data_IF_467956078417
#
_entry.id   IF_467956078417
#
_cell.length_a   1.000
_cell.length_b   1.000
_cell.length_c   1.000
_cell.angle_alpha   90.00
_cell.angle_beta   90.00
_cell.angle_gamma   90.00
#
_symmetry.space_group_name_H-M   'P 1'
#
loop_
_entity.id
_entity.type
_entity.pdbx_description
1 polymer ?
#
# COMPACT_ATOMS: atom_id res chain seq x y z
N UNK A 1 -8.67 0.68 1.79
CA UNK A 1 -7.70 0.34 1.07
C UNK A 1 -6.80 -0.67 2.00
N UNK A 2 -6.24 -1.77 1.93
CA UNK A 2 -5.07 -2.63 2.45
C UNK A 2 -4.01 -2.97 0.57
N UNK A 3 -2.98 -2.10 0.99
CA UNK A 3 -1.64 -2.47 0.23
C UNK A 3 -0.34 -2.56 0.68
N UNK A 4 0.50 -2.95 -0.17
CA UNK A 4 1.90 -3.41 0.20
C UNK A 4 2.71 -2.78 -0.19
N UNK A 5 4.27 -2.83 -0.91
CA UNK A 5 5.08 -2.18 -1.14
C UNK A 5 6.58 -3.57 -0.52
N UNK A 6 6.33 -3.86 -1.44
CA UNK A 6 7.09 -5.52 -1.55
C UNK A 6 9.16 -4.80 -1.21
N UNK A 7 9.23 -4.01 -2.59
CA UNK A 7 10.36 -3.56 -2.66
C UNK A 7 10.66 -2.74 -1.91
N UNK A 8 9.75 -2.01 -1.33
CA UNK A 8 10.22 -0.37 -0.28
C UNK A 8 10.30 -0.94 1.53
N UNK A 9 9.10 -1.93 1.42
CA UNK A 9 9.48 -2.51 2.78
C UNK A 9 9.41 -3.83 3.43
N UNK A 10 9.18 -5.29 2.50
CA UNK A 10 9.53 -6.10 2.58
C UNK A 10 7.83 -6.94 2.94
N UNK A 11 8.00 -7.87 2.80
CA UNK A 11 7.02 -9.07 2.50
C UNK A 11 5.40 -9.03 3.64
N UNK A 12 6.09 -8.78 4.71
CA UNK A 12 5.47 -8.91 5.89
C UNK A 12 4.73 -7.47 6.50
N UNK A 13 4.93 -6.27 5.46
CA UNK A 13 4.44 -4.96 5.84
C UNK A 13 3.11 -4.63 5.15
N UNK A 14 2.07 -4.36 5.56
CA UNK A 14 0.91 -3.73 4.72
C UNK A 14 0.57 -2.03 5.54
N UNK A 15 0.16 -1.61 4.68
CA UNK A 15 -0.56 -0.54 4.96
C UNK A 15 -1.99 -0.03 4.62
N UNK A 16 -2.77 -0.18 6.15
CA UNK A 16 -4.55 -0.14 5.71
C UNK A 16 -4.45 1.43 5.91
N UNK A 17 -5.20 2.12 5.05
CA UNK A 17 -5.70 3.17 4.84
C UNK A 17 -7.07 3.47 4.38
N UNK A 18 -7.50 5.02 4.35
CA UNK A 18 -9.02 5.02 4.08
C UNK A 18 -8.49 6.44 2.81
N UNK A 19 -9.84 5.93 2.13
CA UNK A 19 -9.93 7.40 0.94
C UNK A 19 -11.20 7.68 1.03
N UNK A 20 -11.91 8.67 0.93
CA UNK A 20 -13.27 9.22 0.08
C UNK A 20 -13.17 9.17 -0.92
N UNK A 21 -12.54 8.83 -1.90
CA UNK A 21 -11.99 9.35 -3.22
C UNK A 21 -13.05 8.48 -4.05
N UNK A 22 -13.90 8.75 -5.59
CA UNK A 22 -14.70 7.81 -6.30
C UNK A 22 -13.56 6.59 -6.45
N UNK A 23 -12.62 6.84 -7.12
CA UNK A 23 -11.34 6.05 -7.35
C UNK A 23 -10.12 5.91 -6.09
N UNK A 24 -10.62 4.51 -5.29
CA UNK A 24 -9.86 4.76 -4.30
C UNK A 24 -8.08 3.92 -5.28
N UNK A 25 -8.06 3.72 -6.18
CA UNK A 25 -6.69 3.49 -7.05
C UNK A 25 -6.27 4.73 -7.13
N UNK A 26 -6.84 5.79 -7.52
CA UNK A 26 -5.64 7.48 -7.32
C UNK A 26 -4.99 7.43 -6.29
N UNK A 27 -5.68 6.97 -5.28
CA UNK A 27 -4.93 7.40 -3.59
C UNK A 27 -3.91 6.64 -3.72
N UNK A 28 -3.84 5.31 -3.79
CA UNK A 28 -2.55 4.38 -3.90
C UNK A 28 -1.52 4.59 -5.01
N UNK A 29 -2.10 5.24 -6.01
CA UNK A 29 -1.22 5.81 -7.44
C UNK A 29 -0.24 7.12 -6.58
N UNK A 30 -0.74 7.97 -5.85
CA UNK A 30 -0.64 8.69 -5.40
C UNK A 30 0.75 8.52 -4.21
N UNK A 31 -0.11 7.51 -3.30
CA UNK A 31 0.74 7.30 -2.27
C UNK A 31 2.13 6.64 -3.15
N UNK A 32 2.44 5.76 -3.72
CA UNK A 32 3.38 4.96 -4.69
C UNK A 32 4.05 5.97 -5.65
N UNK A 33 3.53 7.17 -5.82
CA UNK A 33 4.45 8.22 -6.56
C UNK A 33 5.51 9.29 -5.83
N UNK A 34 4.67 9.45 -4.17
CA UNK A 34 5.74 10.32 -3.50
C UNK A 34 6.48 9.85 -3.20
N UNK A 35 7.20 9.22 -1.97
CA UNK A 35 8.06 9.32 -1.37
C UNK A 35 8.69 7.89 -1.43
N UNK A 36 8.08 6.86 -1.98
CA UNK A 36 8.72 5.36 -2.54
C UNK A 36 9.51 5.39 -3.27
N UNK A 37 10.36 4.16 -3.34
CA UNK A 37 10.65 4.13 -4.93
C UNK A 37 10.07 3.08 -5.84
N UNK A 38 8.91 2.32 -5.21
CA UNK A 38 8.15 1.58 -6.16
C UNK A 38 6.62 2.12 -5.63
N UNK A 39 6.04 1.44 -6.90
CA UNK A 39 4.43 1.14 -6.44
C UNK A 39 4.23 0.82 -5.75
N UNK A 40 2.76 0.39 -4.85
CA UNK A 40 1.78 -0.23 -4.47
C UNK A 40 1.25 -1.34 -4.69
N UNK A 41 1.18 -2.55 -4.22
CA UNK A 41 0.18 -3.63 -4.46
C UNK A 41 -1.51 -3.26 -3.75
N UNK A 42 -1.82 -3.20 -4.37
CA UNK A 42 -3.49 -3.55 -4.41
C UNK A 42 -3.87 -4.69 -3.83
N UNK A 43 -3.97 -5.03 -2.24
CA UNK A 43 -4.51 -6.75 -2.10
C UNK A 43 -6.28 -6.53 -1.84
N UNK A 44 -6.54 -5.52 -1.30
CA UNK A 44 -8.33 -5.36 -1.19
C UNK A 44 -8.60 -3.59 -1.19
N UNK A 45 -9.98 -3.48 -2.09
CA UNK A 45 -10.32 -2.30 -1.94
C UNK A 45 -12.04 -2.75 -1.03
N UNK A 46 -11.97 -2.65 0.04
CA UNK A 46 -13.49 -2.46 0.68
C UNK A 46 -13.74 -0.96 0.75
N UNK A 47 -15.45 -1.39 0.28
CA UNK A 47 -16.82 -0.13 0.55
C UNK A 47 -17.01 -0.54 1.34
N UNK A 48 -17.63 0.53 1.82
CA UNK A 48 -18.45 0.97 3.38
C UNK A 48 -18.65 2.41 3.33
N UNK A 49 -19.95 2.20 4.36
CA UNK A 49 -20.91 3.31 4.42
C UNK A 49 -20.46 4.06 5.50
N UNK A 50 -19.58 3.18 6.09
CA UNK A 50 -18.24 3.87 7.45
C UNK A 50 -17.18 3.27 7.32
N UNK A 51 -16.84 4.10 6.61
CA UNK A 51 -15.35 3.48 6.23
C UNK A 51 -14.13 3.87 7.05
N UNK A 52 -14.68 5.03 8.08
CA UNK A 52 -14.07 5.23 9.01
C UNK A 52 -13.90 4.51 10.26
N UNK A 53 -15.08 3.99 10.64
CA UNK A 53 -15.73 2.94 11.45
C UNK A 53 -14.84 1.38 11.52
N UNK A 54 -14.78 1.22 9.85
CA UNK A 54 -13.98 -0.16 9.48
C UNK A 54 -12.55 0.18 9.53
N UNK A 55 -12.02 1.31 8.79
CA UNK A 55 -10.15 1.44 9.43
C UNK A 55 -10.09 1.05 10.88
N UNK A 56 -10.85 2.19 11.44
CA UNK A 56 -10.48 1.72 13.36
C UNK A 56 -10.74 0.00 13.72
N UNK A 57 -11.49 -0.12 13.51
CA UNK A 57 -11.51 -1.64 13.60
C UNK A 57 -10.64 -2.61 13.34
N UNK A 58 -10.02 -2.34 12.11
CA UNK A 58 -8.70 -3.63 11.59
C UNK A 58 -8.04 -2.83 12.21
N UNK A 59 -7.59 -1.31 12.70
CA UNK A 59 -6.46 -1.20 13.48
C UNK A 59 -6.26 -0.83 14.66
N UNK A 60 -8.00 -1.51 15.14
CA UNK A 60 -7.72 -1.51 16.50
C UNK A 60 -6.95 -3.43 16.94
N UNK A 61 -7.59 -4.12 15.85
CA UNK A 61 -6.88 -5.33 15.74
C UNK A 61 -5.76 -5.86 15.62
N UNK A 62 -5.36 -4.81 14.68
CA UNK A 62 -3.71 -5.14 14.49
C UNK A 62 -2.81 -4.20 15.60
N UNK A 63 -3.38 -3.34 16.35
CA UNK A 63 -2.66 -2.53 17.12
C UNK A 63 -1.64 -2.73 17.50
N UNK A 64 -1.02 -4.05 18.15
CA UNK A 64 0.24 -4.40 18.38
C UNK A 64 1.10 -4.53 17.57
N UNK A 65 0.51 -4.94 16.15
CA UNK A 65 1.44 -5.17 15.14
C UNK A 65 1.51 -3.88 14.26
N UNK A 66 1.74 -2.85 15.04
CA UNK A 66 1.77 -1.33 14.20
C UNK A 66 3.62 -1.33 14.11
N UNK A 67 3.80 -1.28 13.04
CA UNK A 67 5.16 -1.02 12.80
C UNK A 67 5.74 0.58 13.38
N UNK A 68 4.94 1.13 13.33
CA UNK A 68 5.05 2.83 14.58
C UNK A 68 4.73 2.54 15.55
N UNK A 69 4.77 2.54 16.71
CA UNK A 69 4.09 2.27 17.97
C UNK A 69 3.66 3.84 18.25
N UNK A 70 4.27 4.85 17.87
CA UNK A 70 4.29 6.28 18.66
C UNK A 70 3.70 6.93 17.76
N UNK A 71 3.75 6.89 16.54
CA UNK A 71 3.20 7.79 15.75
C UNK A 71 1.74 7.07 14.55
N UNK A 72 0.07 7.12 15.42
CA UNK A 72 -0.41 6.50 14.95
C UNK A 72 -0.91 6.59 13.52
N UNK A 73 -0.39 8.06 13.05
CA UNK A 73 -0.70 7.84 11.54
C UNK A 73 -0.21 7.48 10.61
N UNK A 74 1.04 6.66 11.31
CA UNK A 74 1.53 5.85 10.64
C UNK A 74 1.19 4.16 10.33
N UNK A 75 0.05 4.22 9.46
CA UNK A 75 -0.97 3.13 9.36
C UNK A 75 -0.04 1.65 8.67
N UNK A 76 1.21 1.75 9.23
CA UNK A 76 1.61 0.57 8.89
C UNK A 76 1.67 -0.62 9.65
N UNK A 77 1.56 -1.71 9.27
CA UNK A 77 1.63 -2.96 10.04
C UNK A 77 2.39 -4.00 9.47
N UNK A 78 2.96 -4.67 10.65
CA UNK A 78 3.60 -6.10 10.34
C UNK A 78 2.49 -6.92 10.59
N UNK A 79 2.29 -7.75 9.67
CA UNK A 79 1.25 -8.81 9.93
C UNK A 79 1.57 -9.68 8.72
N UNK A 80 1.39 -11.48 8.94
CA UNK A 80 1.34 -12.39 7.39
C UNK A 80 0.68 -11.76 6.92
N UNK A 81 0.60 -12.55 5.47
CA UNK A 81 -1.00 -12.38 4.45
C UNK A 81 -1.52 -13.60 4.94
N UNK A 82 -1.07 -14.39 5.44
CA UNK A 82 -2.46 -15.70 6.17
C UNK A 82 -3.36 -14.98 7.12
N UNK A 83 -2.83 -14.02 8.02
CA UNK A 83 -3.48 -13.48 8.95
C UNK A 83 -4.37 -12.37 8.66
N UNK A 84 -4.16 -11.49 8.09
CA UNK A 84 -4.73 -10.39 7.44
C UNK A 84 -5.75 -11.31 6.31
N UNK A 85 -5.36 -12.01 5.48
CA UNK A 85 -6.80 -12.35 4.73
C UNK A 85 -7.80 -12.65 5.50
N UNK A 86 -7.54 -13.46 6.91
CA UNK A 86 -8.53 -14.48 7.54
C UNK A 86 -9.13 -13.01 8.25
N UNK A 87 -8.25 -12.00 8.92
CA UNK A 87 -9.35 -10.65 9.75
C UNK A 87 -9.73 -9.62 8.11
N UNK A 88 -10.12 -9.89 7.36
CA UNK A 88 -10.39 -8.74 6.11
C UNK A 88 -11.48 -9.93 6.00
N UNK A 89 -11.54 -11.07 5.72
CA UNK A 89 -13.10 -11.62 5.62
C UNK A 89 -13.44 -11.97 6.89
N UNK A 90 -13.04 -11.91 8.39
CA UNK A 90 -13.94 -11.80 9.40
C UNK A 90 -14.81 -10.37 9.42
N UNK A 91 -14.34 -9.21 8.58
CA UNK A 91 -14.90 -7.94 8.67
C UNK A 91 -15.67 -8.01 7.72
N UNK A 92 -14.93 -8.50 6.54
CA UNK A 92 -16.10 -7.78 5.05
C UNK A 92 -15.81 -9.30 4.53
N UNK A 93 -16.74 -10.20 4.51
CA UNK A 93 -16.55 -11.64 3.95
C UNK A 93 -17.13 -11.45 2.52
N UNK A 94 -17.56 -10.38 1.95
CA UNK A 94 -17.58 -10.57 0.48
C UNK A 94 -16.43 -9.72 -0.21
N UNK A 95 -15.64 -9.17 0.34
CA UNK A 95 -14.49 -8.81 -0.52
C UNK A 95 -13.46 -9.59 -1.01
N UNK A 96 -13.53 -8.86 -1.87
CA UNK A 96 -12.11 -9.55 -2.70
C UNK A 96 -10.60 -9.55 -2.05
N UNK A 97 -10.00 -10.48 -1.75
CA UNK A 97 -8.76 -10.20 -1.43
C UNK A 97 -7.77 -11.56 -2.29
N UNK A 98 -6.97 -10.04 -2.69
CA UNK A 98 -5.61 -10.72 -3.77
C UNK A 98 -4.20 -10.84 -3.26
N UNK A 99 -3.30 -12.32 -2.74
CA UNK A 99 -2.28 -12.58 -2.56
C UNK A 99 -1.58 -12.27 -2.83
N UNK A 100 -1.31 -11.82 -4.48
CA UNK A 100 -0.20 -12.13 -5.52
C UNK A 100 0.36 -10.44 -5.15
N UNK A 101 1.30 -10.57 -4.70
CA UNK A 101 2.40 -9.10 -4.39
C UNK A 101 3.44 -9.40 -5.73
N UNK A 102 3.15 -8.71 -6.93
CA UNK A 102 3.81 -8.64 -8.08
C UNK A 102 4.41 -7.73 -8.00
N UNK A 103 4.61 -6.58 -7.29
CA UNK A 103 5.60 -5.88 -7.27
C UNK A 103 7.02 -5.50 -8.39
N UNK A 104 5.79 -5.37 -9.61
CA UNK A 104 6.58 -5.36 -10.64
C UNK A 104 7.96 -4.63 -11.05
N UNK A 105 7.78 -3.56 -10.43
CA UNK A 105 9.22 -2.43 -10.70
C UNK A 105 10.12 -2.99 -9.98
N UNK A 106 9.63 -3.76 -9.06
CA UNK A 106 11.11 -4.00 -8.25
C UNK A 106 11.62 -4.74 -8.31
N UNK A 107 10.65 -6.40 -9.05
CA UNK A 107 11.32 -7.11 -9.91
C UNK A 107 12.22 -6.95 -10.88
N UNK A 108 11.55 -5.73 -11.44
CA UNK A 108 12.28 -5.36 -12.98
C UNK A 108 13.57 -4.64 -12.92
N UNK A 109 13.70 -4.05 -11.52
CA UNK A 109 14.74 -3.48 -11.23
C UNK A 109 15.58 -4.08 -11.10
N UNK A 110 15.55 -5.51 -9.81
CA UNK A 110 16.47 -6.43 -9.52
C UNK A 110 16.67 -7.63 -9.98
N UNK A 111 16.37 -7.71 -11.80
CA UNK A 111 16.22 -8.13 -12.52
C UNK A 111 17.19 -7.79 -13.76
N UNK A 112 17.19 -6.79 -14.02
CA UNK A 112 17.93 -6.04 -14.73
C UNK A 112 17.36 -6.24 -16.08
N UNK A 113 16.19 -6.43 -16.38
CA UNK A 113 15.50 -6.94 -17.79
C UNK A 113 13.88 -5.79 -17.74
N UNK A 114 14.45 -4.56 -17.32
CA UNK A 114 13.74 -3.56 -17.55
C UNK A 114 13.85 -2.68 -18.45
N UNK A 115 13.31 -2.51 -19.31
CA UNK A 115 13.12 -1.09 -20.51
C UNK A 115 13.29 0.04 -20.12
N UNK A 116 14.15 0.59 -19.97
CA UNK A 116 14.76 1.95 -19.53
C UNK A 116 14.07 2.87 -19.82
N UNK A 117 13.40 4.04 -18.93
CA UNK A 117 12.55 5.00 -19.82
C UNK A 117 13.85 6.09 -20.04
N UNK A 118 13.63 6.68 -21.18
CA UNK A 118 14.86 7.77 -21.65
C UNK A 118 14.83 8.62 -20.11
N UNK A 119 16.14 8.66 -20.02
CA UNK A 119 16.58 9.72 -19.17
C UNK A 119 16.17 10.87 -18.94
N UNK A 120 16.42 11.68 -19.86
CA UNK A 120 15.83 13.46 -20.30
C UNK A 120 14.12 13.35 -19.31
N UNK A 121 13.43 12.42 -20.03
CA UNK A 121 12.17 12.43 -19.72
C UNK A 121 11.80 12.25 -18.47
N UNK A 122 12.72 11.31 -17.55
CA UNK A 122 12.67 10.99 -15.89
C UNK A 122 13.19 12.40 -15.38
N UNK A 123 13.96 13.32 -16.31
CA UNK A 123 14.75 14.11 -15.45
C UNK A 123 13.63 15.28 -15.11
N UNK A 124 12.83 15.88 -15.82
CA UNK A 124 11.62 16.75 -15.22
C UNK A 124 10.90 16.75 -14.58
N UNK A 125 10.55 14.98 -14.33
CA UNK A 125 9.92 14.69 -13.19
C UNK A 125 10.33 14.81 -11.88
N UNK A 126 11.79 14.11 -12.03
CA UNK A 126 12.68 14.86 -10.66
C UNK A 126 12.44 15.98 -9.78
N UNK A 127 12.39 16.88 -10.66
CA UNK A 127 12.42 18.36 -10.06
C UNK A 127 11.04 18.74 -8.91
N UNK A 128 10.06 17.88 -10.09
CA UNK A 128 8.65 17.89 -8.99
C UNK A 128 8.95 17.51 -7.68
N UNK A 129 9.60 15.88 -8.14
CA UNK A 129 10.00 15.32 -6.51
C UNK A 129 10.42 15.76 -5.23
N UNK A 130 11.65 16.37 -5.72
CA UNK A 130 12.41 17.01 -4.67
C UNK A 130 11.27 17.91 -3.79
N UNK A 131 10.75 18.44 -4.69
CA UNK A 131 9.94 19.44 -4.01
C UNK A 131 8.70 19.09 -3.11
N UNK A 132 8.56 17.59 -3.26
CA UNK A 132 7.50 16.92 -2.79
C UNK A 132 7.89 16.32 -1.48
N UNK A 133 9.31 16.07 -1.40
CA UNK A 133 10.01 15.58 0.09
C UNK A 133 9.30 16.21 1.39
#
# INVERSE_FOLDING_TARGET
YIISNLGSFGENVFKIGMTRRLDPQERVDELGSASVPFGFDVHSFIFSDDAVGLENELHKRLNEKRVNKVNMRKEFFNVSLDELEVLTREISPTSEFRRTMAAEEYRQSISGDANYEDVTASDDDEEEDSTVA
#
